data_IF_750958318100
#
_entry.id   IF_750958318100
#
_cell.length_a   1.000
_cell.length_b   1.000
_cell.length_c   1.000
_cell.angle_alpha   90.00
_cell.angle_beta   90.00
_cell.angle_gamma   90.00
#
_symmetry.space_group_name_H-M   'P 1'
#
loop_
_entity.id
_entity.type
_entity.pdbx_description
1 polymer ?
#
# COMPACT_ATOMS: atom_id res chain seq x y z
N UNK A 1 -11.97 -0.49 -40.89
CA UNK A 1 -12.93 0.34 -39.81
C UNK A 1 -12.40 1.50 -39.13
N UNK A 2 -12.59 2.94 -39.77
CA UNK A 2 -11.73 4.09 -40.18
C UNK A 2 -11.52 4.27 -38.26
N UNK A 3 -10.87 4.96 -37.30
CA UNK A 3 -10.75 5.19 -36.44
C UNK A 3 -10.71 6.87 -36.08
N UNK A 4 -12.19 7.40 -35.59
CA UNK A 4 -12.32 8.59 -35.76
C UNK A 4 -11.40 9.29 -35.05
N UNK A 5 -10.46 10.12 -35.29
CA UNK A 5 -8.83 10.91 -35.06
C UNK A 5 -9.40 11.78 -33.47
N UNK A 6 -10.81 12.20 -33.87
CA UNK A 6 -11.04 13.29 -32.67
C UNK A 6 -11.93 12.17 -32.26
N UNK A 7 -12.13 11.11 -31.83
CA UNK A 7 -12.83 10.43 -30.95
C UNK A 7 -11.43 9.63 -29.69
N UNK A 8 -10.30 9.33 -30.99
CA UNK A 8 -9.37 9.07 -30.20
C UNK A 8 -8.61 9.89 -29.13
N UNK A 9 -8.22 11.38 -29.88
CA UNK A 9 -7.58 12.26 -29.25
C UNK A 9 -8.88 12.60 -28.00
N UNK A 10 -10.30 12.42 -28.43
CA UNK A 10 -11.16 12.65 -26.69
C UNK A 10 -10.97 11.60 -25.94
N UNK A 11 -10.88 10.41 -26.04
CA UNK A 11 -10.58 9.06 -24.95
C UNK A 11 -9.18 9.17 -24.67
N UNK A 12 -8.05 9.37 -25.48
CA UNK A 12 -6.81 9.41 -24.52
C UNK A 12 -7.06 11.13 -23.63
N UNK A 13 -7.39 12.17 -23.92
CA UNK A 13 -7.31 13.10 -23.04
C UNK A 13 -8.26 12.93 -21.51
N UNK A 14 -9.67 12.08 -22.21
CA UNK A 14 -10.25 11.63 -20.92
C UNK A 14 -9.45 10.79 -19.84
N UNK A 15 -8.89 9.69 -20.41
CA UNK A 15 -7.52 8.53 -19.98
C UNK A 15 -6.66 9.48 -18.73
N UNK A 16 -6.34 10.54 -19.58
CA UNK A 16 -5.09 10.93 -18.77
C UNK A 16 -5.57 12.25 -17.82
N UNK A 17 -6.45 12.39 -18.04
CA UNK A 17 -7.49 13.14 -17.03
C UNK A 17 -7.85 12.23 -15.47
N UNK A 18 -8.25 10.92 -15.79
CA UNK A 18 -8.38 10.08 -14.93
C UNK A 18 -7.07 9.56 -14.03
N UNK A 19 -6.28 9.25 -15.02
CA UNK A 19 -4.74 8.59 -14.55
C UNK A 19 -4.13 10.43 -13.09
N UNK A 20 -4.50 11.57 -14.03
CA UNK A 20 -3.94 12.60 -13.50
C UNK A 20 -4.69 12.72 -12.00
N UNK A 21 -6.44 12.40 -12.01
CA UNK A 21 -7.17 12.56 -10.69
C UNK A 21 -6.87 11.52 -9.46
N UNK A 22 -6.13 10.34 -10.33
CA UNK A 22 -6.17 9.16 -9.44
C UNK A 22 -4.46 9.32 -8.87
N UNK A 23 -3.86 9.83 -9.37
CA UNK A 23 -2.42 10.52 -8.88
C UNK A 23 -2.60 11.26 -8.02
N UNK A 24 -3.54 12.23 -7.98
CA UNK A 24 -3.69 13.45 -6.78
C UNK A 24 -3.96 12.72 -5.97
N UNK A 25 -5.45 11.81 -5.39
CA UNK A 25 -5.30 11.45 -4.48
C UNK A 25 -4.65 10.33 -3.31
N UNK A 26 -3.71 10.05 -4.09
CA UNK A 26 -2.48 9.19 -4.25
C UNK A 26 -1.49 10.04 -3.29
N UNK A 27 -0.78 11.29 -4.24
CA UNK A 27 -0.25 11.92 -3.24
C UNK A 27 -0.08 12.82 -2.53
N UNK A 28 -1.57 12.67 -1.93
CA UNK A 28 -2.47 13.21 -0.48
C UNK A 28 -2.37 12.35 -0.19
N UNK A 29 -2.19 10.92 0.34
CA UNK A 29 -2.48 10.10 1.38
C UNK A 29 -0.87 9.39 1.66
N UNK A 30 -0.37 10.74 2.71
CA UNK A 30 0.59 10.04 3.88
C UNK A 30 0.68 8.59 4.70
N UNK A 31 1.71 8.13 4.41
CA UNK A 31 1.76 7.02 5.37
C UNK A 31 1.94 7.26 6.58
N UNK A 32 1.20 6.46 7.29
CA UNK A 32 1.70 6.65 8.82
C UNK A 32 2.75 5.85 9.07
N UNK A 33 3.49 4.87 8.59
CA UNK A 33 4.63 4.39 9.09
C UNK A 33 5.23 4.86 8.07
N UNK A 34 6.64 6.01 8.13
CA UNK A 34 7.22 6.97 7.52
C UNK A 34 8.44 5.96 6.85
N UNK A 35 8.64 5.92 5.63
CA UNK A 35 9.71 5.93 4.80
C UNK A 35 9.32 4.14 4.67
N UNK A 36 8.43 3.65 4.86
CA UNK A 36 7.76 1.88 4.93
C UNK A 36 6.85 1.81 3.38
N UNK A 37 7.07 0.92 2.69
CA UNK A 37 6.62 0.73 1.37
C UNK A 37 4.78 0.29 2.00
N UNK A 38 3.91 1.13 1.78
CA UNK A 38 2.38 0.68 1.57
C UNK A 38 2.10 0.46 0.18
N UNK A 39 1.56 -0.54 -0.22
CA UNK A 39 1.05 -0.82 -1.12
C UNK A 39 -0.03 -0.01 -1.39
N UNK A 40 -0.68 0.04 -2.65
CA UNK A 40 -1.89 1.22 -2.99
C UNK A 40 -2.94 0.50 -2.32
N UNK A 41 -3.09 -1.12 -1.97
CA UNK A 41 -4.70 -1.18 -1.56
C UNK A 41 -4.55 -0.73 -0.04
N UNK A 42 -3.51 -1.05 0.49
CA UNK A 42 -3.63 -0.63 2.22
C UNK A 42 -4.18 0.78 2.49
N UNK A 43 -5.30 0.18 3.39
CA UNK A 43 -6.49 1.14 4.37
C UNK A 43 -5.80 1.33 5.04
N UNK A 44 -5.45 2.67 5.61
CA UNK A 44 -5.58 3.67 7.01
C UNK A 44 -6.56 2.89 8.16
N UNK A 45 -6.19 2.52 9.02
CA UNK A 45 -7.32 2.01 10.44
C UNK A 45 -7.26 3.16 11.34
N UNK A 46 -8.31 3.96 11.32
CA UNK A 46 -8.42 5.21 12.14
C UNK A 46 -8.65 4.19 13.21
N UNK A 47 -7.62 4.17 14.52
CA UNK A 47 -8.13 3.52 15.99
C UNK A 47 -7.28 3.82 16.73
N UNK A 48 -7.38 4.49 17.85
CA UNK A 48 -6.34 5.24 18.80
C UNK A 48 -6.13 3.85 19.86
N UNK A 49 -6.23 3.06 19.12
CA UNK A 49 -5.05 1.76 19.75
C UNK A 49 -4.19 1.62 19.32
N UNK A 50 -2.98 2.02 19.57
CA UNK A 50 -1.63 1.85 18.74
C UNK A 50 -1.56 0.34 18.69
N UNK A 51 -1.54 -0.67 19.64
CA UNK A 51 -1.57 -1.57 19.85
C UNK A 51 -2.19 -2.49 18.56
N UNK A 52 -3.02 -1.95 17.92
CA UNK A 52 -3.91 -2.54 16.96
C UNK A 52 -3.39 -3.16 15.67
N UNK A 53 -3.57 -2.41 14.17
CA UNK A 53 -3.43 -2.22 12.70
C UNK A 53 -3.13 -0.61 12.86
N UNK A 54 -2.43 -0.38 11.54
CA UNK A 54 -2.36 0.73 11.26
C UNK A 54 -2.67 1.17 10.27
N UNK A 55 -2.26 -0.17 9.27
CA UNK A 55 -3.22 -1.15 7.87
C UNK A 55 -3.67 -2.17 7.62
N UNK A 56 -4.41 -2.08 6.52
CA UNK A 56 -5.10 -3.54 6.37
C UNK A 56 -4.98 -3.25 4.70
N UNK A 57 -3.88 -4.10 3.83
CA UNK A 57 -3.64 -4.76 2.27
C UNK A 57 -4.41 -5.84 2.24
N UNK A 58 -4.90 -5.82 0.50
CA UNK A 58 -5.11 -6.74 -0.26
C UNK A 58 -3.98 -7.39 -0.86
N UNK A 59 -2.74 -7.01 -0.87
CA UNK A 59 -1.39 -7.39 -1.57
C UNK A 59 -0.09 -7.13 -0.37
N UNK A 60 0.81 -8.46 -0.56
CA UNK A 60 1.30 -8.96 0.32
C UNK A 60 3.20 -7.95 0.50
N UNK A 61 3.63 -7.75 1.37
CA UNK A 61 4.34 -6.81 1.30
C UNK A 61 5.67 -7.74 1.75
N UNK A 62 6.44 -8.34 0.47
CA UNK A 62 7.24 -9.31 0.58
C UNK A 62 9.00 -9.01 0.78
N UNK A 63 9.27 -7.70 0.47
CA UNK A 63 10.35 -6.51 0.05
C UNK A 63 9.96 -5.38 0.49
N UNK A 64 10.87 -4.46 1.30
CA UNK A 64 11.32 -3.56 1.83
C UNK A 64 12.54 -2.66 1.48
N UNK A 65 12.96 -2.10 0.72
CA UNK A 65 14.10 -1.20 0.30
C UNK A 65 14.30 -0.18 2.05
N UNK A 66 15.76 -0.22 2.05
CA UNK A 66 15.76 0.25 3.45
C UNK A 66 15.45 0.01 4.28
N UNK A 67 14.91 -1.70 4.67
CA UNK A 67 14.15 -2.40 5.75
C UNK A 67 14.90 -3.45 5.69
N UNK A 68 15.84 -3.99 6.87
CA UNK A 68 16.52 -5.08 7.35
C UNK A 68 15.09 -6.16 7.14
N UNK A 69 14.80 -7.31 6.51
CA UNK A 69 14.07 -8.44 6.42
C UNK A 69 14.31 -9.41 8.15
N UNK A 70 13.63 -9.35 8.48
CA UNK A 70 13.88 -10.18 9.74
C UNK A 70 13.24 -11.83 9.52
N UNK A 71 13.17 -12.23 8.50
CA UNK A 71 12.10 -13.14 8.19
C UNK A 71 10.83 -13.71 8.75
N UNK A 72 10.11 -14.78 8.23
CA UNK A 72 8.82 -15.10 8.69
C UNK A 72 8.49 -15.87 9.56
N UNK A 73 8.08 -15.81 10.90
CA UNK A 73 7.55 -16.48 12.04
C UNK A 73 6.19 -16.80 12.35
N UNK A 74 5.56 -17.87 11.71
CA UNK A 74 4.13 -18.88 11.66
C UNK A 74 3.52 -17.30 10.52
N UNK A 75 2.45 -16.50 10.71
CA UNK A 75 1.60 -15.51 10.09
C UNK A 75 2.06 -14.58 9.81
N UNK A 76 3.63 -14.34 10.43
CA UNK A 76 3.89 -12.66 10.38
C UNK A 76 5.41 -12.49 9.50
N UNK A 77 5.77 -11.43 8.90
CA UNK A 77 6.76 -11.30 8.27
C UNK A 77 7.39 -9.84 9.03
N UNK A 78 8.32 -9.71 9.82
CA UNK A 78 9.23 -8.36 10.00
C UNK A 78 9.91 -7.72 9.78
N UNK A 79 9.97 -6.25 9.65
CA UNK A 79 11.54 -5.84 8.90
C UNK A 79 11.36 -4.53 10.10
N UNK A 80 12.92 -4.64 9.89
CA UNK A 80 13.28 -3.44 10.51
C UNK A 80 14.33 -2.37 10.00
N UNK A 81 14.38 -1.14 10.67
CA UNK A 81 15.32 -0.06 10.38
C UNK A 81 15.61 1.06 11.25
N UNK A 82 16.81 0.58 11.90
CA UNK A 82 17.39 1.57 13.53
C UNK A 82 16.12 0.82 14.59
N UNK A 83 16.20 1.74 14.95
CA UNK A 83 14.69 0.73 16.26
C UNK A 83 13.62 0.74 16.06
N UNK A 84 13.10 1.15 14.68
CA UNK A 84 11.85 0.85 14.43
C UNK A 84 11.87 -0.46 14.01
N UNK A 85 10.13 -1.09 14.43
CA UNK A 85 10.00 -2.57 13.64
C UNK A 85 9.01 -2.36 12.85
N UNK A 86 8.39 -3.01 11.96
CA UNK A 86 7.62 -3.17 10.84
C UNK A 86 7.00 -4.55 10.81
N UNK A 87 5.60 -5.22 11.57
CA UNK A 87 5.24 -6.62 11.28
C UNK A 87 4.07 -6.63 10.61
N UNK A 88 3.88 -7.45 9.17
CA UNK A 88 3.12 -7.55 8.45
C UNK A 88 2.68 -8.99 8.80
N UNK A 89 1.24 -9.31 9.37
CA UNK A 89 0.56 -10.52 9.46
C UNK A 89 -0.68 -10.65 8.66
N UNK A 90 -0.48 -12.16 8.26
CA UNK A 90 -1.64 -12.17 7.66
C UNK A 90 -1.90 -13.80 7.82
N UNK A 91 -3.30 -14.21 8.28
CA UNK A 91 -3.95 -15.49 9.01
C UNK A 91 -4.59 -16.00 7.69
N UNK A 92 -3.93 -17.07 8.11
CA UNK A 92 -4.66 -18.43 6.87
C UNK A 92 -6.22 -17.81 6.66
N UNK A 93 -6.24 -18.27 5.35
CA UNK A 93 -7.53 -18.48 4.80
C UNK A 93 -8.27 -16.82 4.72
N UNK A 94 -7.88 -16.23 5.01
CA UNK A 94 -7.62 -14.52 4.80
C UNK A 94 -7.15 -13.69 3.54
N UNK A 95 -7.37 -12.77 3.00
CA UNK A 95 -7.30 -12.30 1.83
C UNK A 95 -5.96 -11.11 1.93
N UNK A 96 -5.82 -10.78 3.23
CA UNK A 96 -6.02 -9.63 3.94
C UNK A 96 -4.36 -9.53 4.93
N UNK A 97 -3.97 -8.43 4.76
CA UNK A 97 -2.43 -8.60 5.56
C UNK A 97 -2.68 -6.86 6.08
N UNK A 98 -1.72 -7.40 7.33
CA UNK A 98 -2.24 -6.27 8.72
C UNK A 98 -1.05 -5.96 8.68
N UNK A 99 -0.82 -4.70 8.90
CA UNK A 99 0.71 -3.87 8.90
C UNK A 99 0.66 -3.21 10.84
N UNK A 100 1.33 -3.07 11.31
CA UNK A 100 1.98 -2.42 12.21
C UNK A 100 3.29 -2.00 12.30
N UNK A 101 3.22 -0.83 13.30
CA UNK A 101 4.70 -0.24 13.62
C UNK A 101 4.65 -0.34 15.16
N UNK A 102 5.76 -1.06 15.55
CA UNK A 102 6.22 -0.85 17.28
C UNK A 102 7.68 -0.37 17.19
#
# INVERSE_FOLDING_TARGET
MEMNRKKLVSNISTAMLLVGLLALIYMNKESKIEDFPIPMSAIHVNDDNEGNYQYISVMPITEATGWENLGENGHTVSFKKGDRKVTVLHYPGEITYYLFEK
#
